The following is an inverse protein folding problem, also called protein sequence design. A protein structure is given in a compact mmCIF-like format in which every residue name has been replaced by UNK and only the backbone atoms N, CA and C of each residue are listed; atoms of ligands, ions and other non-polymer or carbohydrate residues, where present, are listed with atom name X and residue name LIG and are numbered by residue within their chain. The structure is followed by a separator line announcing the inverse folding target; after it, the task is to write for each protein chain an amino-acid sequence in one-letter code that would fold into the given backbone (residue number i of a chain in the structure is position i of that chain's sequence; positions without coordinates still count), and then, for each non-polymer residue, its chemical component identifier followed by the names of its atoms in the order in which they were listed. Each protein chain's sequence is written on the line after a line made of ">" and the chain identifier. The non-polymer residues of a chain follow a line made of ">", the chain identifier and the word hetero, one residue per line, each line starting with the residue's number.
data_IF_890821841085
#
_entry.id   IF_890821841085
#
_cell.length_a   1.000
_cell.length_b   1.000
_cell.length_c   1.000
_cell.angle_alpha   90.00
_cell.angle_beta   90.00
_cell.angle_gamma   90.00
#
_symmetry.space_group_name_H-M   'P 1'
#
loop_
_entity.id
_entity.type
_entity.pdbx_description
1 polymer ?
#
# COMPACT_ATOMS: atom_id res chain seq x y z
N UNK A 1 -10.03 -17.50 -19.66
CA UNK A 1 -9.39 -17.56 -20.87
C UNK A 1 -8.24 -17.87 -21.05
N UNK A 2 -7.85 -18.24 -22.17
CA UNK A 2 -6.34 -18.49 -22.89
C UNK A 2 -6.06 -17.30 -23.67
N UNK A 3 -4.96 -17.66 -22.45
CA UNK A 3 -3.84 -16.11 -22.87
C UNK A 3 -3.02 -16.44 -24.56
N UNK A 4 -3.01 -15.71 -25.14
CA UNK A 4 -2.29 -16.21 -26.66
C UNK A 4 -1.13 -16.13 -26.42
N UNK A 5 -0.70 -17.32 -26.46
CA UNK A 5 0.68 -18.11 -26.11
C UNK A 5 2.13 -17.36 -26.88
N UNK A 6 1.64 -16.34 -27.82
CA UNK A 6 2.70 -15.36 -28.88
C UNK A 6 3.05 -13.70 -28.09
N UNK A 7 2.38 -13.92 -26.67
CA UNK A 7 2.50 -12.49 -26.35
C UNK A 7 3.30 -12.79 -24.85
N UNK A 8 4.64 -12.76 -24.72
CA UNK A 8 5.26 -12.45 -23.56
C UNK A 8 5.65 -10.81 -23.06
N UNK A 9 5.37 -10.44 -21.65
CA UNK A 9 6.00 -9.58 -21.24
C UNK A 9 7.45 -9.30 -21.24
N UNK A 10 7.64 -7.89 -21.01
CA UNK A 10 9.19 -7.90 -20.73
C UNK A 10 9.13 -6.86 -19.53
N UNK A 11 10.08 -7.08 -18.53
CA UNK A 11 10.52 -6.42 -17.35
C UNK A 11 11.10 -4.98 -18.26
N UNK A 12 10.78 -4.17 -17.68
CA UNK A 12 11.07 -2.61 -18.07
C UNK A 12 12.69 -2.13 -18.26
N UNK A 13 13.32 -2.47 -16.70
CA UNK A 13 14.26 -2.51 -16.62
C UNK A 13 15.55 -3.60 -17.12
N UNK A 14 16.58 -2.87 -18.36
CA UNK A 14 17.16 -4.02 -18.70
C UNK A 14 18.33 -3.99 -17.82
N UNK A 15 18.93 -5.38 -18.04
CA UNK A 15 20.61 -5.30 -17.47
C UNK A 15 21.69 -5.34 -18.60
N UNK A 16 22.92 -4.74 -17.99
CA UNK A 16 23.71 -4.56 -19.03
C UNK A 16 24.84 -6.00 -19.32
N UNK A 17 25.28 -6.18 -19.90
CA UNK A 17 26.20 -7.58 -20.18
C UNK A 17 26.52 -7.11 -21.38
N UNK A 18 28.32 -7.11 -21.51
CA UNK A 18 29.29 -6.61 -22.53
C UNK A 18 28.93 -5.36 -23.62
N UNK A 19 28.42 -4.04 -22.78
CA UNK A 19 27.87 -2.95 -23.11
C UNK A 19 26.18 -3.32 -24.51
N UNK A 20 25.31 -4.65 -24.01
CA UNK A 20 24.12 -5.04 -24.57
C UNK A 20 23.34 -4.80 -23.50
N UNK A 21 22.03 -4.40 -23.85
CA UNK A 21 21.11 -4.28 -23.08
C UNK A 21 20.23 -5.63 -23.01
N UNK A 22 19.81 -6.50 -21.78
CA UNK A 22 19.20 -7.72 -22.01
C UNK A 22 17.76 -7.16 -21.23
N UNK A 23 16.90 -7.93 -21.41
CA UNK A 23 15.72 -7.70 -20.70
C UNK A 23 14.88 -9.13 -20.72
N UNK A 24 14.17 -9.43 -19.19
CA UNK A 24 14.03 -10.93 -19.44
C UNK A 24 12.61 -10.80 -19.09
N UNK A 25 11.94 -11.83 -19.43
CA UNK A 25 10.13 -11.77 -18.86
C UNK A 25 10.18 -12.59 -17.83
N UNK A 26 9.03 -12.98 -17.46
CA UNK A 26 8.47 -13.54 -15.71
C UNK A 26 8.59 -15.06 -15.47
N UNK A 27 9.86 -15.56 -16.81
CA UNK A 27 10.13 -16.89 -16.44
C UNK A 27 11.39 -16.84 -16.47
N UNK A 28 11.98 -15.91 -16.77
CA UNK A 28 13.71 -15.35 -16.90
C UNK A 28 14.26 -15.59 -17.96
N UNK A 29 13.56 -15.88 -19.23
CA UNK A 29 14.25 -15.98 -20.37
C UNK A 29 14.75 -14.67 -20.96
N UNK A 30 15.81 -14.77 -21.49
CA UNK A 30 16.52 -13.83 -21.80
C UNK A 30 16.42 -12.71 -23.51
N UNK A 31 15.91 -11.83 -23.50
CA UNK A 31 15.38 -11.05 -24.68
C UNK A 31 16.11 -9.32 -24.99
N UNK A 32 16.69 -9.33 -26.46
CA UNK A 32 17.25 -8.20 -27.15
C UNK A 32 16.29 -7.46 -28.24
N UNK A 33 16.56 -6.41 -28.13
CA UNK A 33 15.95 -5.90 -29.05
C UNK A 33 16.25 -6.14 -30.14
N UNK A 34 15.36 -6.72 -31.14
CA UNK A 34 15.24 -6.96 -32.47
C UNK A 34 14.98 -6.20 -33.68
N UNK A 35 13.90 -4.80 -33.45
CA UNK A 35 13.61 -3.94 -34.75
C UNK A 35 12.70 -3.24 -33.60
N UNK A 36 12.50 -2.25 -34.51
CA UNK A 36 11.82 -0.91 -33.73
C UNK A 36 11.02 -0.43 -34.85
N UNK A 37 9.69 0.14 -34.82
CA UNK A 37 8.75 0.71 -35.80
C UNK A 37 7.59 1.57 -35.32
N UNK A 38 7.36 2.90 -36.16
CA UNK A 38 6.87 4.02 -35.67
C UNK A 38 5.36 3.37 -35.01
N UNK A 39 4.68 2.56 -35.74
CA UNK A 39 3.27 2.53 -35.17
C UNK A 39 3.11 0.87 -33.88
N UNK A 40 4.21 0.53 -33.62
CA UNK A 40 4.04 -0.93 -33.36
C UNK A 40 5.25 -0.87 -31.94
N UNK A 41 5.96 0.27 -31.66
CA UNK A 41 7.22 0.04 -31.05
C UNK A 41 8.29 -0.88 -31.06
N UNK A 42 9.53 -0.77 -30.24
CA UNK A 42 10.75 -1.63 -29.77
C UNK A 42 9.86 -3.04 -29.83
N UNK A 43 10.46 -4.34 -30.44
CA UNK A 43 9.89 -5.57 -30.96
C UNK A 43 11.57 -5.88 -30.66
N UNK A 44 11.08 -7.39 -29.40
CA UNK A 44 12.57 -8.17 -28.85
C UNK A 44 12.31 -9.53 -29.22
N UNK A 45 13.22 -9.91 -29.34
CA UNK A 45 13.40 -11.49 -29.86
C UNK A 45 14.47 -12.34 -28.95
N UNK A 46 13.54 -13.19 -28.06
CA UNK A 46 14.46 -14.19 -27.42
C UNK A 46 15.93 -14.98 -27.80
N UNK A 47 16.45 -15.17 -27.21
CA UNK A 47 18.06 -15.32 -27.24
C UNK A 47 18.29 -16.58 -27.21
N UNK A 48 17.30 -17.85 -27.15
CA UNK A 48 17.59 -18.95 -26.46
C UNK A 48 17.06 -20.16 -28.36
N UNK A 49 18.03 -20.47 -28.74
CA UNK A 49 18.34 -20.90 -30.36
C UNK A 49 17.46 -21.69 -30.61
N UNK A 50 17.14 -21.57 -31.69
CA UNK A 50 15.50 -21.90 -32.17
C UNK A 50 14.46 -21.42 -31.69
N UNK A 51 13.91 -20.69 -30.86
CA UNK A 51 13.12 -20.13 -29.64
C UNK A 51 11.91 -19.82 -30.56
N UNK A 52 13.13 -18.37 -31.50
CA UNK A 52 11.92 -17.63 -32.15
C UNK A 52 11.07 -16.39 -31.59
N UNK A 53 10.48 -17.06 -30.88
CA UNK A 53 9.70 -15.80 -29.62
C UNK A 53 9.84 -14.86 -30.34
N UNK A 54 9.13 -13.71 -30.47
CA UNK A 54 8.98 -12.15 -30.31
C UNK A 54 8.26 -11.56 -29.16
N UNK A 55 8.65 -10.52 -28.35
CA UNK A 55 7.82 -10.24 -27.38
C UNK A 55 8.07 -8.33 -27.46
N UNK A 56 7.07 -7.47 -26.37
CA UNK A 56 7.09 -6.24 -26.33
C UNK A 56 7.56 -6.02 -25.12
N UNK A 57 8.00 -4.81 -24.81
CA UNK A 57 8.09 -4.07 -23.34
C UNK A 57 6.50 -3.48 -23.35
N UNK A 58 5.44 -4.19 -22.63
CA UNK A 58 4.50 -3.29 -21.88
C UNK A 58 5.18 -2.93 -21.27
N UNK A 59 5.10 -1.41 -20.79
CA UNK A 59 5.06 -0.36 -19.68
C UNK A 59 4.75 -0.49 -18.83
N UNK A 60 5.41 -1.07 -17.40
CA UNK A 60 5.10 -1.29 -16.07
C UNK A 60 3.46 0.22 -15.70
N UNK A 61 2.48 0.07 -16.09
CA UNK A 61 1.76 1.34 -16.82
C UNK A 61 2.29 2.39 -16.74
N UNK A 62 2.13 2.90 -18.09
CA UNK A 62 2.74 3.63 -18.92
C UNK A 62 2.62 5.37 -17.99
N UNK A 63 3.15 6.21 -17.85
CA UNK A 63 3.49 7.26 -16.79
C UNK A 63 2.42 8.26 -17.14
N UNK A 64 2.14 8.23 -18.88
CA UNK A 64 0.42 9.30 -18.74
C UNK A 64 -0.53 8.16 -18.45
N UNK A 65 -0.65 6.89 -18.57
CA UNK A 65 -1.67 6.02 -18.64
C UNK A 65 -1.94 6.08 -16.44
N UNK A 66 -0.74 6.20 -15.91
CA UNK A 66 -0.75 6.29 -14.10
C UNK A 66 -1.90 7.78 -14.25
N UNK A 67 -0.86 8.89 -14.37
CA UNK A 67 -1.58 9.98 -14.85
C UNK A 67 -2.79 10.05 -14.69
N UNK A 68 -3.16 9.21 -15.39
CA UNK A 68 -5.02 9.32 -16.83
C UNK A 68 -5.60 8.59 -15.56
N UNK A 69 -5.01 7.64 -14.77
CA UNK A 69 -5.54 6.69 -13.38
C UNK A 69 -5.51 7.52 -12.46
N UNK A 70 -4.63 8.15 -11.72
CA UNK A 70 -4.65 8.91 -10.58
C UNK A 70 -5.61 10.68 -11.39
N UNK A 71 -5.48 11.19 -11.90
CA UNK A 71 -6.42 11.92 -12.64
C UNK A 71 -7.49 11.45 -12.99
N UNK A 72 -8.21 10.54 -12.66
CA UNK A 72 -9.33 10.07 -12.57
C UNK A 72 -9.88 10.66 -11.42
N UNK A 73 -11.12 11.99 -10.93
CA UNK A 73 -12.20 11.87 -10.21
C UNK A 73 -12.66 11.52 -10.90
N UNK A 74 -13.50 9.70 -10.59
CA UNK A 74 -14.53 9.26 -10.41
C UNK A 74 -15.82 10.19 -10.19
N UNK A 75 -16.62 10.72 -10.61
CA UNK A 75 -17.52 12.17 -10.15
C UNK A 75 -18.33 10.29 -8.96
N UNK A 76 -18.36 10.48 -7.95
CA UNK A 76 -19.25 9.15 -7.22
C UNK A 76 -20.23 9.55 -7.78
N UNK A 77 -21.14 8.23 -8.44
CA UNK A 77 -21.98 7.49 -8.67
C UNK A 77 -22.91 7.97 -7.66
N UNK A 78 -24.36 8.75 -8.23
CA UNK A 78 -25.58 8.74 -7.31
C UNK A 78 -26.00 7.78 -6.66
N UNK A 79 -26.04 8.06 -5.34
CA UNK A 79 -26.25 7.39 -4.00
C UNK A 79 -27.15 5.94 -4.11
N UNK A 80 -26.43 4.73 -3.90
CA UNK A 80 -26.44 3.76 -4.06
C UNK A 80 -26.95 2.95 -2.85
N UNK A 81 -28.29 2.65 -2.33
CA UNK A 81 -28.51 2.18 -1.33
C UNK A 81 -27.89 0.71 -1.00
N UNK A 82 -27.29 0.42 0.19
CA UNK A 82 -27.39 -1.10 0.75
C UNK A 82 -28.80 -1.99 0.50
N UNK A 83 -28.36 -3.51 -0.12
CA UNK A 83 -27.25 -3.90 -0.64
C UNK A 83 -26.83 -3.25 -2.14
N UNK A 84 -25.59 -3.45 -2.46
CA UNK A 84 -25.10 -3.53 -3.16
C UNK A 84 -24.50 -5.07 -4.22
N UNK A 85 -25.09 -5.65 -4.83
CA UNK A 85 -24.90 -7.13 -5.80
C UNK A 85 -23.26 -7.11 -6.50
N UNK A 86 -22.75 -7.50 -5.53
CA UNK A 86 -21.36 -7.95 -6.12
C UNK A 86 -20.84 -9.43 -6.05
N UNK A 87 -21.86 -10.69 -6.22
CA UNK A 87 -21.25 -12.00 -5.31
C UNK A 87 -20.21 -12.33 -5.60
N UNK A 88 -19.46 -12.71 -7.64
CA UNK A 88 -19.06 -12.98 -8.11
C UNK A 88 -17.69 -12.35 -8.73
N UNK A 89 -16.65 -13.03 -9.18
CA UNK A 89 -15.59 -12.45 -9.51
C UNK A 89 -15.44 -12.28 -11.01
N UNK A 90 -14.91 -11.69 -11.71
CA UNK A 90 -14.69 -11.83 -13.06
C UNK A 90 -14.92 -12.90 -14.20
N UNK A 91 -14.49 -14.25 -13.15
CA UNK A 91 -14.31 -15.46 -13.91
C UNK A 91 -15.89 -16.65 -13.13
N UNK A 92 -16.38 -15.85 -12.49
CA UNK A 92 -17.86 -16.36 -12.31
C UNK A 92 -17.33 -17.61 -10.78
N UNK A 93 -16.26 -17.08 -10.43
CA UNK A 93 -16.00 -17.73 -8.99
C UNK A 93 -16.66 -16.63 -7.63
N UNK A 94 -17.36 -17.33 -7.03
CA UNK A 94 -18.11 -16.50 -5.46
C UNK A 94 -16.53 -15.74 -4.78
N UNK A 95 -17.42 -14.39 -4.75
CA UNK A 95 -15.98 -13.65 -4.52
C UNK A 95 -16.79 -12.73 -3.16
N UNK A 96 -18.03 -12.59 -2.34
CA UNK A 96 -18.32 -12.14 -1.51
C UNK A 96 -18.31 -13.50 -0.52
N UNK A 97 -18.21 -13.30 0.66
CA UNK A 97 -17.92 -13.54 1.57
C UNK A 97 -18.98 -13.43 2.97
N UNK A 98 -18.83 -12.03 3.16
CA UNK A 98 -19.79 -11.74 4.42
C UNK A 98 -20.19 -10.32 3.84
N UNK A 99 -21.78 -10.43 4.64
CA UNK A 99 -22.29 -9.34 4.15
C UNK A 99 -23.70 -9.07 5.14
N UNK A 100 -23.14 -7.69 6.02
CA UNK A 100 -24.01 -7.42 6.93
C UNK A 100 -24.81 -6.56 7.41
N UNK A 101 -24.96 -6.06 5.85
CA UNK A 101 -25.84 -4.83 5.00
C UNK A 101 -27.24 -5.19 5.85
N UNK A 102 -27.58 -6.17 5.70
CA UNK A 102 -29.20 -6.56 5.95
C UNK A 102 -29.31 -6.51 7.72
N UNK A 103 -28.43 -6.53 8.44
CA UNK A 103 -28.27 -6.39 9.79
C UNK A 103 -28.52 -4.65 10.44
N UNK A 104 -27.88 -4.01 9.78
CA UNK A 104 -28.29 -2.72 9.78
C UNK A 104 -28.74 -1.86 9.07
N UNK A 105 -29.16 -0.63 9.73
CA UNK A 105 -29.60 0.48 8.99
C UNK A 105 -28.74 1.49 8.19
N UNK A 106 -29.49 1.86 7.07
CA UNK A 106 -28.69 3.19 6.14
C UNK A 106 -28.13 3.80 7.03
N UNK A 107 -26.57 3.94 7.11
CA UNK A 107 -26.16 5.11 7.57
C UNK A 107 -25.43 4.57 8.81
N UNK A 108 -25.62 3.20 9.36
CA UNK A 108 -24.75 2.76 10.79
C UNK A 108 -23.36 2.47 10.02
N UNK A 109 -22.42 2.85 11.12
CA UNK A 109 -21.11 2.41 10.66
C UNK A 109 -20.38 1.38 11.40
N UNK A 110 -20.98 0.02 11.65
CA UNK A 110 -20.69 -1.32 12.04
C UNK A 110 -21.02 -2.14 11.03
N UNK A 111 -21.44 -1.41 9.75
CA UNK A 111 -21.55 -2.57 8.78
C UNK A 111 -20.59 -2.94 7.63
N UNK A 112 -20.46 -4.27 7.19
CA UNK A 112 -19.18 -4.72 6.50
C UNK A 112 -19.56 -5.30 5.30
N UNK A 113 -19.24 -5.23 4.57
CA UNK A 113 -19.39 -6.21 2.77
C UNK A 113 -17.76 -6.83 3.16
N UNK A 114 -17.15 -8.06 2.80
CA UNK A 114 -16.24 -8.95 2.68
C UNK A 114 -16.19 -9.97 1.53
N UNK A 115 -14.96 -9.30 0.86
CA UNK A 115 -14.98 -10.31 -0.94
C UNK A 115 -13.50 -10.91 -0.42
N UNK A 116 -12.88 -12.34 -0.69
CA UNK A 116 -12.04 -12.86 -0.82
C UNK A 116 -12.13 -13.75 -1.88
N UNK A 117 -11.01 -14.55 -2.19
CA UNK A 117 -10.95 -15.75 -3.20
C UNK A 117 -10.20 -16.66 -2.55
N UNK A 118 -10.62 -17.80 -2.68
CA UNK A 118 -9.85 -18.83 -2.21
C UNK A 118 -8.04 -18.83 -2.24
N UNK A 119 -7.90 -18.19 -3.47
CA UNK A 119 -6.33 -18.10 -3.71
C UNK A 119 -5.55 -17.18 -3.11
N UNK A 120 -6.32 -15.98 -2.81
CA UNK A 120 -5.99 -14.83 -1.90
C UNK A 120 -5.43 -15.50 -0.47
N UNK A 121 -6.97 -15.81 0.33
CA UNK A 121 -6.73 -16.87 1.39
C UNK A 121 -5.64 -17.64 1.86
N UNK A 122 -5.48 -18.54 0.93
CA UNK A 122 -4.36 -19.26 0.67
C UNK A 122 -2.30 -18.51 0.92
N UNK A 123 -2.87 -17.26 0.02
CA UNK A 123 -1.39 -16.59 0.13
C UNK A 123 -1.20 -15.46 1.29
N UNK A 124 -2.54 -15.42 1.92
CA UNK A 124 -2.30 -15.04 3.27
C UNK A 124 -1.99 -16.18 4.33
N UNK A 125 -2.57 -17.26 4.37
CA UNK A 125 -2.20 -18.66 4.69
C UNK A 125 -0.38 -19.09 4.96
N UNK A 126 -0.27 -18.60 3.64
CA UNK A 126 1.17 -19.45 2.95
C UNK A 126 2.35 -18.26 4.20
N UNK A 127 1.97 -16.79 3.77
CA UNK A 127 2.92 -15.92 3.84
C UNK A 127 2.17 -15.12 5.02
N UNK A 128 3.00 -15.13 6.30
CA UNK A 128 2.24 -14.71 7.55
C UNK A 128 3.22 -12.93 7.79
N UNK A 129 3.64 -12.50 6.91
CA UNK A 129 3.48 -11.20 6.89
C UNK A 129 2.75 -10.23 6.47
N UNK A 130 1.86 -9.38 6.54
CA UNK A 130 0.57 -9.55 5.90
C UNK A 130 0.54 -7.20 5.89
N UNK A 131 0.31 -6.56 4.83
CA UNK A 131 0.05 -5.63 4.65
C UNK A 131 -1.24 -5.30 4.42
N UNK A 132 -1.99 -4.23 4.99
CA UNK A 132 -3.08 -3.26 4.85
C UNK A 132 -3.19 -1.86 4.85
N UNK A 133 -4.22 -1.28 3.93
CA UNK A 133 -4.55 0.35 3.65
C UNK A 133 -6.01 0.30 3.34
N UNK A 134 -6.36 1.42 3.85
CA UNK A 134 -7.84 1.82 3.63
C UNK A 134 -7.84 3.16 2.31
N UNK A 135 -8.51 2.62 1.43
CA UNK A 135 -8.70 4.02 0.52
C UNK A 135 -9.91 4.06 -0.10
N UNK A 136 -10.14 5.58 0.36
CA UNK A 136 -11.45 6.20 0.38
C UNK A 136 -11.42 6.72 -1.43
N UNK A 137 -11.07 6.43 -2.21
CA UNK A 137 -10.94 7.15 -3.60
C UNK A 137 -11.74 5.94 -4.36
N UNK A 138 -11.45 4.30 -3.89
CA UNK A 138 -11.92 3.68 -4.84
C UNK A 138 -12.70 2.53 -4.20
N UNK A 139 -13.74 3.37 -3.09
CA UNK A 139 -14.63 3.31 -2.54
C UNK A 139 -16.20 3.60 -3.07
N UNK A 140 -17.15 2.82 -2.91
CA UNK A 140 -18.95 3.00 -3.52
C UNK A 140 -19.43 4.77 -2.35
N UNK A 141 -20.24 4.95 -2.71
CA UNK A 141 -20.52 6.37 -2.01
C UNK A 141 -21.05 6.62 -0.30
N UNK A 142 -21.81 5.03 -0.52
CA UNK A 142 -22.56 4.42 0.90
C UNK A 142 -21.69 4.21 1.49
N UNK A 143 -20.35 3.94 1.61
CA UNK A 143 -19.50 3.32 2.45
C UNK A 143 -17.96 4.52 2.70
N UNK A 144 -17.97 4.30 3.92
CA UNK A 144 -16.13 5.13 4.77
C UNK A 144 -14.86 5.25 3.85
N UNK A 145 -15.00 3.54 3.58
CA UNK A 145 -13.70 3.36 2.64
C UNK A 145 -13.71 1.60 2.43
N UNK A 146 -12.85 1.30 1.58
CA UNK A 146 -12.09 -0.16 0.80
C UNK A 146 -10.91 -0.12 1.52
N UNK A 147 -10.67 -0.95 2.72
CA UNK A 147 -10.09 -1.46 3.55
C UNK A 147 -9.64 -2.86 3.08
N UNK A 148 -8.47 -2.66 2.10
CA UNK A 148 -7.65 -4.21 1.63
C UNK A 148 -6.16 -4.69 2.43
N UNK A 149 -6.67 -5.96 2.79
CA UNK A 149 -5.45 -6.82 3.31
C UNK A 149 -5.29 -7.86 2.11
N UNK A 150 -3.22 -7.51 2.29
CA UNK A 150 -2.65 -8.31 1.02
C UNK A 150 -1.02 -8.82 1.60
N UNK A 151 -0.26 -9.41 0.51
CA UNK A 151 0.89 -9.57 1.46
C UNK A 151 1.87 -8.88 -0.09
N UNK A 152 3.11 -8.39 0.57
CA UNK A 152 4.12 -8.08 0.11
C UNK A 152 4.86 -9.54 -0.49
N UNK A 153 4.75 -9.69 -1.78
CA UNK A 153 5.68 -10.43 -2.60
C UNK A 153 6.82 -10.21 -3.37
N UNK A 154 7.93 -9.96 -3.29
CA UNK A 154 9.03 -9.37 -3.72
C UNK A 154 8.67 -7.84 -3.96
N UNK A 155 8.47 -7.20 -4.89
CA UNK A 155 8.49 -5.72 -5.20
C UNK A 155 7.07 -5.61 -5.55
N UNK A 156 6.14 -6.20 -5.48
CA UNK A 156 4.40 -6.65 -5.74
C UNK A 156 3.71 -6.70 -4.43
N UNK A 157 2.91 -5.61 -4.40
CA UNK A 157 1.70 -5.62 -3.22
C UNK A 157 0.24 -6.99 -3.93
N UNK A 158 0.21 -7.42 -3.27
CA UNK A 158 -1.24 -8.97 -4.11
C UNK A 158 -2.07 -8.74 -2.99
N UNK A 159 -3.17 -7.77 -2.96
CA UNK A 159 -4.33 -7.97 -2.37
C UNK A 159 -5.27 -9.01 -2.30
N UNK A 160 -5.05 -9.64 -1.37
CA UNK A 160 -6.05 -11.37 -0.80
C UNK A 160 -7.54 -10.82 -0.11
N UNK A 161 -7.44 -9.84 0.73
CA UNK A 161 -9.14 -10.10 1.11
C UNK A 161 -9.67 -8.18 0.79
N UNK A 162 -10.61 -8.16 0.61
CA UNK A 162 -11.17 -6.83 0.50
C UNK A 162 -12.74 -6.46 1.11
N UNK A 163 -12.57 -5.52 1.97
CA UNK A 163 -13.49 -4.96 2.69
C UNK A 163 -14.45 -3.73 2.46
N UNK A 164 -15.50 -3.45 2.47
CA UNK A 164 -16.17 -2.33 2.61
C UNK A 164 -16.50 -2.00 3.59
N UNK A 165 -16.02 -1.18 4.08
CA UNK A 165 -16.39 -0.50 5.82
C UNK A 165 -17.07 0.55 5.72
N UNK A 166 -18.82 0.80 6.33
CA UNK A 166 -19.39 1.93 6.21
C UNK A 166 -18.67 2.80 7.52
N UNK A 167 -18.20 2.44 8.54
CA UNK A 167 -16.98 3.00 9.21
C UNK A 167 -15.93 3.01 9.32
N UNK A 168 -15.34 3.56 10.53
CA UNK A 168 -13.77 3.69 10.64
C UNK A 168 -13.47 3.07 11.83
N UNK A 169 -14.06 2.30 12.61
CA UNK A 169 -14.48 1.93 14.07
C UNK A 169 -13.48 0.67 13.66
N UNK A 170 -12.96 0.38 15.07
CA UNK A 170 -12.35 -0.77 15.86
C UNK A 170 -12.94 -1.63 15.41
N UNK A 171 -14.24 -2.17 16.23
CA UNK A 171 -14.99 -3.47 15.10
C UNK A 171 -15.22 -3.44 13.97
N UNK A 172 -15.20 -2.79 13.04
CA UNK A 172 -15.50 -2.63 11.22
C UNK A 172 -14.17 -3.38 11.25
N UNK A 173 -12.99 -3.07 11.89
CA UNK A 173 -11.50 -3.84 11.69
C UNK A 173 -11.84 -5.15 11.84
N UNK A 174 -11.82 -5.22 13.43
CA UNK A 174 -12.37 -6.80 13.77
C UNK A 174 -13.18 -7.53 13.07
N UNK A 175 -14.12 -7.28 12.87
CA UNK A 175 -15.06 -8.32 11.51
C UNK A 175 -14.12 -8.85 10.77
N UNK A 176 -13.11 -7.91 9.98
CA UNK A 176 -12.44 -8.43 9.34
C UNK A 176 -11.82 -9.72 9.62
N UNK A 177 -10.95 -9.13 10.65
CA UNK A 177 -9.76 -10.38 11.33
C UNK A 177 -10.99 -11.08 11.24
N UNK A 178 -11.47 -11.02 12.06
CA UNK A 178 -12.35 -12.52 13.06
C UNK A 178 -12.62 -13.19 11.53
N UNK A 179 -13.28 -12.77 10.53
CA UNK A 179 -13.41 -13.63 9.14
C UNK A 179 -12.09 -14.46 8.72
N UNK A 180 -11.08 -13.37 8.34
CA UNK A 180 -9.96 -14.21 8.53
C UNK A 180 -9.63 -15.32 9.40
N UNK A 181 -9.78 -15.14 10.30
CA UNK A 181 -9.34 -16.22 11.55
C UNK A 181 -10.43 -17.33 11.45
N UNK A 182 -11.86 -17.25 10.92
CA UNK A 182 -12.96 -18.34 10.72
C UNK A 182 -12.43 -18.89 9.56
N UNK A 183 -11.85 -18.17 8.56
CA UNK A 183 -11.17 -19.55 7.45
C UNK A 183 -9.80 -19.87 7.56
N UNK A 184 -9.80 -20.07 9.06
CA UNK A 184 -8.67 -20.87 9.56
C UNK A 184 -7.64 -20.46 8.70
N UNK A 185 -6.88 -19.28 8.79
CA UNK A 185 -5.87 -18.30 8.55
C UNK A 185 -5.09 -18.10 9.77
N UNK A 186 -3.60 -18.84 10.05
CA UNK A 186 -3.23 -18.16 11.26
C UNK A 186 -2.64 -16.97 11.69
N UNK A 187 -3.12 -16.42 12.46
CA UNK A 187 -2.68 -14.94 13.07
C UNK A 187 -0.87 -14.94 12.36
N UNK A 188 -0.91 -13.67 12.18
CA UNK A 188 0.12 -13.12 11.11
C UNK A 188 1.44 -13.23 11.73
N UNK A 189 2.66 -13.12 11.70
CA UNK A 189 3.85 -12.90 12.39
C UNK A 189 4.15 -11.37 12.15
N UNK A 190 3.95 -10.57 11.67
CA UNK A 190 3.34 -9.20 11.67
C UNK A 190 2.35 -8.66 10.29
N UNK A 191 1.91 -7.56 10.80
CA UNK A 191 0.99 -6.63 10.36
C UNK A 191 1.29 -5.37 9.83
N UNK A 192 1.48 -5.02 8.75
CA UNK A 192 2.03 -3.73 8.45
C UNK A 192 0.93 -2.66 7.54
N UNK A 193 0.83 -1.41 8.16
CA UNK A 193 -0.44 -0.27 8.14
C UNK A 193 -0.30 0.78 7.88
N UNK A 194 -0.96 1.86 7.71
CA UNK A 194 -1.02 2.92 8.23
C UNK A 194 -1.35 3.15 9.75
N UNK A 195 -1.65 4.62 9.82
CA UNK A 195 -1.20 5.38 11.78
C UNK A 195 -2.74 5.15 11.96
N UNK A 196 -3.81 4.69 11.30
CA UNK A 196 -4.74 4.32 12.21
C UNK A 196 -5.23 3.61 12.65
N UNK A 197 -5.13 3.83 14.01
CA UNK A 197 -5.25 3.34 15.23
C UNK A 197 -6.43 2.36 15.18
N UNK A 198 -7.31 2.27 14.78
CA UNK A 198 -8.94 1.78 14.90
C UNK A 198 -8.23 0.77 14.40
N UNK A 199 -7.11 0.02 13.43
CA UNK A 199 -6.81 -1.21 12.94
C UNK A 199 -6.15 -1.58 14.30
N UNK A 200 -5.29 -1.41 14.44
CA UNK A 200 -4.35 -1.69 15.60
C UNK A 200 -5.31 -1.97 16.81
N UNK A 201 -6.13 -1.67 16.86
CA UNK A 201 -7.54 -1.88 18.00
C UNK A 201 -8.35 -3.18 17.43
N UNK A 202 -8.99 -3.15 16.21
CA UNK A 202 -9.63 -3.73 16.10
C UNK A 202 -8.76 -5.23 15.51
N UNK A 203 -7.49 -5.22 15.23
CA UNK A 203 -6.74 -6.46 14.92
C UNK A 203 -6.18 -6.72 16.58
N UNK A 204 -6.09 -6.02 17.37
CA UNK A 204 -5.44 -6.72 19.15
C UNK A 204 -6.67 -7.70 19.62
N UNK A 205 -8.23 -7.12 18.99
CA UNK A 205 -9.48 -7.58 19.48
C UNK A 205 -9.39 -9.36 19.26
N UNK A 206 -8.50 -9.55 17.87
CA UNK A 206 -8.49 -10.79 17.22
C UNK A 206 -7.59 -11.88 17.59
N UNK A 207 -6.27 -10.95 18.23
CA UNK A 207 -4.58 -12.05 17.69
C UNK A 207 -4.29 -11.39 18.65
N UNK A 208 -4.72 -10.76 20.21
CA UNK A 208 -4.22 -9.73 21.03
C UNK A 208 -2.86 -9.23 20.95
N UNK A 209 -2.13 -8.71 21.88
CA UNK A 209 -0.80 -8.17 21.86
C UNK A 209 0.37 -8.73 21.84
N UNK A 210 0.20 -10.01 21.33
CA UNK A 210 1.52 -10.76 21.09
C UNK A 210 2.25 -10.88 19.68
N UNK A 211 1.57 -10.26 18.86
CA UNK A 211 2.39 -9.97 17.41
C UNK A 211 2.08 -8.89 17.06
N UNK A 212 3.50 -8.43 16.61
CA UNK A 212 3.95 -7.59 15.69
C UNK A 212 3.59 -6.92 14.88
N UNK A 213 3.05 -5.35 15.79
CA UNK A 213 2.13 -4.39 14.44
C UNK A 213 3.56 -3.55 14.14
N UNK A 214 3.57 -3.18 12.74
CA UNK A 214 4.60 -2.41 12.14
C UNK A 214 3.53 -1.00 11.36
N UNK A 215 4.41 0.33 11.57
CA UNK A 215 3.62 1.37 10.63
C UNK A 215 4.45 1.69 9.41
N UNK A 216 4.09 1.96 8.35
CA UNK A 216 4.23 2.65 7.05
C UNK A 216 5.43 3.81 7.40
N UNK A 217 6.60 2.86 6.59
CA UNK A 217 7.70 4.62 6.79
C UNK A 217 7.22 5.99 6.12
N UNK A 218 6.77 5.12 4.88
CA UNK A 218 6.07 6.52 3.87
C UNK A 218 4.81 7.33 4.56
N UNK A 219 3.81 6.79 5.73
CA UNK A 219 2.62 7.70 6.12
C UNK A 219 3.31 7.92 7.55
N UNK A 220 4.39 7.75 7.99
CA UNK A 220 5.33 8.22 8.73
C UNK A 220 5.94 9.73 8.65
N UNK A 221 6.51 9.78 7.29
CA UNK A 221 7.47 10.69 6.60
C UNK A 221 6.09 11.45 5.97
N UNK A 222 5.37 11.04 5.58
CA UNK A 222 4.27 12.08 5.56
C UNK A 222 3.61 12.89 6.11
N UNK A 223 2.83 12.53 7.65
CA UNK A 223 2.90 12.34 8.66
C UNK A 223 3.41 14.02 9.64
N UNK A 224 5.11 13.36 9.13
CA UNK A 224 5.84 14.51 9.48
C UNK A 224 5.91 15.88 8.39
N UNK A 225 5.56 15.46 7.59
CA UNK A 225 5.59 16.98 6.18
C UNK A 225 4.23 17.81 6.98
N UNK A 226 2.85 16.96 6.91
CA UNK A 226 1.78 16.93 7.05
C UNK A 226 1.93 18.30 8.45
N UNK A 227 2.74 17.54 9.56
CA UNK A 227 2.96 18.57 10.59
C UNK A 227 3.68 19.93 10.53
N UNK A 228 4.77 19.84 9.84
CA UNK A 228 5.54 20.78 9.41
C UNK A 228 4.33 21.96 8.54
N UNK A 229 4.37 21.58 7.84
CA UNK A 229 2.87 22.66 7.14
C UNK A 229 1.92 23.09 7.88
N UNK A 230 0.93 22.42 8.62
CA UNK A 230 0.19 22.88 10.13
C UNK A 230 0.81 23.53 11.16
N UNK A 231 2.13 23.77 10.96
CA UNK A 231 2.52 24.33 11.96
C UNK A 231 3.89 25.46 11.62
N UNK A 232 3.57 26.03 10.26
CA UNK A 232 4.07 27.03 9.81
C UNK A 232 5.59 26.50 9.56
N UNK A 233 6.38 25.69 9.90
CA UNK A 233 7.97 25.05 10.19
C UNK A 233 8.24 25.36 8.35
N UNK A 234 7.70 25.39 7.38
CA UNK A 234 7.69 24.93 5.90
C UNK A 234 8.93 25.97 5.71
N UNK A 235 9.48 26.86 5.93
CA UNK A 235 10.48 27.94 5.53
C UNK A 235 11.77 27.51 6.28
N UNK A 236 11.68 27.51 8.07
CA UNK A 236 12.55 26.61 8.24
C UNK A 236 13.62 25.64 8.09
N UNK A 237 12.80 24.76 7.54
CA UNK A 237 12.70 23.23 7.42
C UNK A 237 13.56 22.99 6.06
N UNK A 238 13.76 24.21 5.09
CA UNK A 238 14.19 24.69 3.63
C UNK A 238 15.86 24.99 3.93
N UNK A 239 16.45 25.33 5.06
CA UNK A 239 17.46 25.84 5.19
C UNK A 239 18.92 24.02 5.03
N UNK A 240 19.66 24.09 5.04
CA UNK A 240 20.72 22.86 5.12
C UNK A 240 20.49 22.27 6.66
N UNK A 241 20.26 23.15 7.17
CA UNK A 241 20.72 22.68 8.98
C UNK A 241 19.05 22.33 9.08
N UNK A 242 18.03 22.80 8.43
CA UNK A 242 16.68 22.37 8.99
C UNK A 242 15.96 21.16 7.86
N UNK A 243 16.60 21.14 7.26
CA UNK A 243 16.84 19.69 5.87
C UNK A 243 17.91 18.60 6.72
N UNK A 244 19.14 18.69 7.42
CA UNK A 244 19.49 17.91 8.19
C UNK A 244 18.55 17.46 9.27
N UNK A 245 17.89 17.75 9.97
CA UNK A 245 17.20 17.49 11.29
C UNK A 245 15.97 16.85 11.05
N UNK A 246 15.39 17.54 9.37
CA UNK A 246 14.43 16.55 8.95
C UNK A 246 14.54 15.39 8.57
N UNK A 247 15.88 15.13 7.77
CA UNK A 247 16.47 14.01 7.71
C UNK A 247 16.87 12.86 8.93
N UNK A 248 16.96 13.45 9.63
CA UNK A 248 17.38 12.66 10.52
C UNK A 248 16.06 12.42 11.89
N UNK A 249 15.06 13.34 11.65
CA UNK A 249 13.85 13.14 12.28
C UNK A 249 13.37 11.91 11.30
N UNK A 250 13.19 11.62 10.02
CA UNK A 250 12.75 10.96 9.30
C UNK A 250 13.48 9.63 8.90
N UNK A 251 14.88 9.38 9.95
CA UNK A 251 15.43 8.67 10.06
C UNK A 251 15.68 7.80 11.30
N UNK A 252 14.71 8.51 12.72
CA UNK A 252 14.19 7.92 13.88
C UNK A 252 13.63 6.70 13.16
N UNK A 253 13.19 5.77 12.04
CA UNK A 253 12.19 5.21 11.94
C UNK A 253 12.78 3.60 11.18
N UNK A 254 14.48 4.10 11.18
CA UNK A 254 15.17 2.85 11.05
C UNK A 254 16.15 2.40 11.85
N UNK A 255 16.22 3.32 13.27
CA UNK A 255 16.69 2.98 14.73
C UNK A 255 15.97 2.16 15.66
N UNK A 256 16.74 1.07 16.06
CA UNK A 256 16.05 0.13 17.07
C UNK A 256 15.14 0.86 18.55
N UNK A 257 14.37 0.23 18.39
CA UNK A 257 12.96 0.79 19.40
C UNK A 257 13.49 1.46 20.64
N UNK A 258 14.65 0.79 21.13
CA UNK A 258 15.20 1.05 22.66
C UNK A 258 16.21 2.54 22.53
N UNK A 259 16.30 2.81 21.64
CA UNK A 259 17.31 3.25 20.89
C UNK A 259 16.86 4.98 20.51
N UNK A 260 15.38 4.81 20.30
CA UNK A 260 14.79 6.35 19.34
C UNK A 260 15.01 7.39 20.78
N UNK A 261 14.70 7.27 21.99
CA UNK A 261 14.76 8.03 22.77
C UNK A 261 16.15 9.27 23.05
N UNK A 262 17.14 8.34 22.79
CA UNK A 262 18.47 9.13 22.41
C UNK A 262 18.75 9.32 21.60
N UNK A 263 18.99 9.28 20.51
CA UNK A 263 18.87 9.45 18.84
C UNK A 263 17.54 10.97 18.55
N UNK A 264 16.51 10.60 19.70
CA UNK A 264 15.57 11.86 19.19
C UNK A 264 15.80 13.14 19.80
N UNK A 265 16.50 13.09 21.52
CA UNK A 265 16.86 13.99 22.21
C UNK A 265 18.14 14.61 21.68
N UNK A 266 19.48 13.67 20.79
CA UNK A 266 20.49 13.93 20.15
C UNK A 266 19.76 15.34 18.86
N UNK A 267 18.66 14.70 17.97
CA UNK A 267 18.24 15.47 16.85
C UNK A 267 17.86 17.00 17.34
N UNK A 268 16.94 16.82 18.32
CA UNK A 268 16.18 18.14 19.45
C UNK A 268 16.93 18.66 19.74
N UNK A 269 18.29 18.64 20.18
CA UNK A 269 19.60 19.56 21.07
C UNK A 269 20.41 20.05 19.33
N UNK A 270 20.80 18.98 18.63
CA UNK A 270 20.87 19.68 17.53
C UNK A 270 20.45 20.99 16.39
N UNK A 271 19.25 20.62 16.75
CA UNK A 271 18.07 21.33 16.62
C UNK A 271 17.59 22.94 17.08
N UNK A 272 18.09 22.52 18.16
CA UNK A 272 18.13 23.99 19.17
C UNK A 272 19.57 24.41 18.90
N UNK A 273 20.56 24.01 18.75
CA UNK A 273 21.98 24.83 18.36
C UNK A 273 22.24 25.80 17.16
N UNK A 274 21.32 25.14 16.23
CA UNK A 274 21.89 25.65 15.02
C UNK A 274 21.29 26.86 14.40
N UNK A 275 22.17 27.53 13.94
CA UNK A 275 21.54 29.01 13.59
C UNK A 275 21.22 29.17 11.94
N UNK A 276 19.82 29.74 11.82
CA UNK A 276 19.17 30.44 13.21
C UNK A 276 18.24 29.55 14.10
N UNK A 277 18.12 29.80 15.28
CA UNK A 277 17.76 28.51 15.72
C UNK A 277 16.27 28.02 15.41
N UNK A 278 15.62 26.77 15.63
CA UNK A 278 14.46 26.68 15.77
C UNK A 278 13.65 26.92 16.75
N UNK A 279 13.53 28.61 17.10
CA UNK A 279 12.70 29.46 18.68
C UNK A 279 11.42 29.27 18.25
N UNK A 280 11.22 29.13 19.98
CA UNK A 280 9.61 29.74 20.22
C UNK A 280 8.97 28.84 20.18
N UNK A 281 8.81 28.04 18.71
CA UNK A 281 7.89 27.06 18.88
C UNK A 281 8.19 25.63 19.16
N UNK A 282 9.03 25.47 19.82
CA UNK A 282 10.01 23.97 20.40
C UNK A 282 8.51 23.08 20.99
N UNK A 283 7.75 24.24 21.79
CA UNK A 283 6.27 23.70 22.31
C UNK A 283 5.41 22.80 21.37
N UNK A 284 5.57 23.29 20.10
CA UNK A 284 4.56 22.93 18.84
C UNK A 284 5.71 21.44 18.79
N UNK A 285 7.03 21.21 18.32
CA UNK A 285 7.35 20.09 18.27
C UNK A 285 7.03 19.19 19.23
N UNK A 286 7.29 19.32 20.27
CA UNK A 286 7.06 18.05 21.14
C UNK A 286 5.31 18.23 21.44
N UNK A 287 4.79 18.66 20.91
CA UNK A 287 3.42 18.64 20.37
C UNK A 287 3.12 17.98 19.22
N UNK A 288 3.89 17.43 18.91
CA UNK A 288 3.51 16.42 17.26
C UNK A 288 3.56 15.60 17.88
N UNK A 289 4.44 14.65 18.78
CA UNK A 289 4.10 13.82 19.15
C UNK A 289 3.63 13.10 20.73
N UNK A 290 3.32 14.08 21.11
CA UNK A 290 1.75 13.92 22.39
C UNK A 290 0.68 13.03 21.50
N UNK A 291 0.63 12.85 21.14
CA UNK A 291 -0.79 12.30 19.74
C UNK A 291 -0.23 10.95 18.76
N UNK A 292 0.79 10.35 19.27
CA UNK A 292 1.44 9.03 18.62
C UNK A 292 1.58 8.04 19.79
#
# INVERSE_FOLDING_TARGET
>A
MSGNPHKRVLTDTPRSNKNKKIFYDAMGFEFRKHKETVKKGPIYRCLVKKCGILAKLTPFVNEKALAKVAKRVAKRASTTTWPHPIDCSTYGALFERVDTCAQHQQGDHAAVKIYAHNVGLDLLRKNRSWTADGTFYSCPADFAQLFIIGIQKEHLFLPCVFALLSGKSAQCYEAVFRYILSENIPAPTKLMTDFERAIFQGYQQVYGAGVAHQYFVFHFHQNILRNIKKRGLSSPVQTPFGKGHLQSMMALALVEPQEVPDYFDAVVLSAHNSPPPLGTNFRAVKKVFRLY
#
